data_IF_455371703181
#
_entry.id   IF_455371703181
#
_cell.length_a   1.000
_cell.length_b   1.000
_cell.length_c   1.000
_cell.angle_alpha   90.00
_cell.angle_beta   90.00
_cell.angle_gamma   90.00
#
_symmetry.space_group_name_H-M   'P 1'
#
loop_
_entity.id
_entity.type
_entity.pdbx_description
1 polymer ?
#
# COMPACT_ATOMS: atom_id res chain seq x y z
N UNK A 1 -24.80 17.63 -19.34
CA UNK A 1 -24.48 16.87 -18.09
C UNK A 1 -22.63 16.61 -18.92
N UNK A 2 -21.87 16.64 -18.42
CA UNK A 2 -20.87 16.24 -19.01
C UNK A 2 -20.18 15.26 -17.84
N UNK A 3 -19.85 14.27 -18.63
CA UNK A 3 -19.44 13.14 -17.63
C UNK A 3 -17.69 13.27 -17.82
N UNK A 4 -17.38 13.52 -16.14
CA UNK A 4 -15.99 13.59 -15.84
C UNK A 4 -15.82 12.50 -16.39
N UNK A 5 -14.45 12.22 -17.62
CA UNK A 5 -13.98 10.39 -18.33
C UNK A 5 -13.12 10.81 -17.10
N UNK A 6 -13.39 9.74 -16.01
CA UNK A 6 -12.60 9.36 -15.30
C UNK A 6 -11.08 9.11 -15.70
N UNK A 7 -9.91 9.13 -15.19
CA UNK A 7 -8.41 8.73 -16.27
C UNK A 7 -8.68 7.47 -15.70
N UNK A 8 -8.20 6.58 -17.04
CA UNK A 8 -8.58 5.61 -17.12
C UNK A 8 -6.83 5.08 -17.28
N UNK A 9 -6.70 4.34 -16.09
CA UNK A 9 -5.24 3.76 -16.03
C UNK A 9 -4.97 2.35 -16.28
N UNK A 10 -4.23 1.83 -17.15
CA UNK A 10 -4.42 0.47 -18.49
C UNK A 10 -2.88 -0.09 -17.31
N UNK A 11 -3.21 -1.23 -17.10
CA UNK A 11 -1.85 -1.57 -15.59
C UNK A 11 -1.43 -2.98 -16.65
N UNK A 12 -0.20 -3.34 -17.13
CA UNK A 12 -0.10 -4.42 -17.62
C UNK A 12 0.68 -5.72 -16.50
N UNK A 13 -0.41 -6.34 -16.78
CA UNK A 13 -0.20 -7.97 -15.69
C UNK A 13 1.00 -8.41 -14.94
N UNK A 14 1.67 -8.78 -15.96
CA UNK A 14 2.99 -8.83 -15.28
C UNK A 14 4.40 -7.23 -14.53
N UNK A 15 3.71 -6.23 -14.49
CA UNK A 15 4.47 -5.27 -14.24
C UNK A 15 4.71 -4.88 -12.70
N UNK A 16 5.63 -4.49 -12.44
CA UNK A 16 5.55 -3.69 -11.28
C UNK A 16 4.59 -3.07 -10.25
N UNK A 17 3.84 -2.28 -11.26
CA UNK A 17 2.66 -1.72 -10.50
C UNK A 17 1.07 -2.50 -10.68
N UNK A 18 1.26 -3.60 -11.37
CA UNK A 18 0.29 -4.84 -11.36
C UNK A 18 0.46 -5.19 -9.82
N UNK A 19 1.56 -6.20 -9.71
CA UNK A 19 2.24 -6.87 -8.27
C UNK A 19 1.95 -5.82 -7.19
N UNK A 20 2.44 -4.36 -7.15
CA UNK A 20 2.48 -3.56 -5.80
C UNK A 20 0.64 -3.38 -5.55
N UNK A 21 -0.56 -3.55 -6.79
CA UNK A 21 -1.62 -3.21 -6.61
C UNK A 21 -2.42 -4.48 -5.93
N UNK A 22 -1.87 -5.52 -6.70
CA UNK A 22 -2.29 -7.06 -6.15
C UNK A 22 -2.03 -7.32 -4.53
N UNK A 23 -0.97 -6.58 -4.51
CA UNK A 23 -0.22 -7.17 -2.39
C UNK A 23 -1.16 -6.08 -2.21
N UNK A 24 -1.56 -4.78 -2.37
CA UNK A 24 -2.32 -3.79 -1.78
C UNK A 24 -3.58 -4.49 -1.27
N UNK A 25 -4.41 -4.94 -2.42
CA UNK A 25 -5.92 -6.08 -2.44
C UNK A 25 -5.49 -7.20 -0.93
N UNK A 26 -4.48 -7.85 -1.33
CA UNK A 26 -4.36 -8.93 -0.54
C UNK A 26 -4.29 -8.19 1.20
N UNK A 27 -3.35 -6.86 1.42
CA UNK A 27 -3.41 -6.66 2.85
C UNK A 27 -4.77 -5.93 2.76
N UNK A 28 -5.08 -5.72 2.09
CA UNK A 28 -6.99 -4.59 2.51
C UNK A 28 -8.01 -5.91 2.85
N UNK A 29 -7.30 -6.81 2.22
CA UNK A 29 -8.15 -8.21 2.43
C UNK A 29 -8.08 -8.95 3.99
N UNK A 30 -6.93 -8.69 3.87
CA UNK A 30 -6.20 -9.28 5.57
C UNK A 30 -6.77 -8.37 6.50
N UNK A 31 -6.95 -6.91 6.37
CA UNK A 31 -7.08 -6.06 7.47
C UNK A 31 -8.39 -6.41 8.11
N UNK A 32 -9.05 -7.37 7.92
CA UNK A 32 -10.09 -7.61 8.42
C UNK A 32 -10.75 -7.43 10.24
N UNK A 33 -10.62 -6.29 10.11
CA UNK A 33 -11.09 -5.62 12.05
C UNK A 33 -11.97 -4.37 11.80
N UNK A 34 -12.73 -4.10 11.54
CA UNK A 34 -13.48 -2.95 11.02
C UNK A 34 -12.72 -1.38 10.62
N UNK A 35 -11.48 -1.35 10.72
CA UNK A 35 -10.70 0.30 9.76
C UNK A 35 -11.53 0.88 8.48
N UNK A 36 -11.76 1.68 8.49
CA UNK A 36 -11.73 1.95 7.71
C UNK A 36 -10.93 2.70 7.27
N UNK A 37 -9.73 1.87 5.84
CA UNK A 37 -8.96 2.37 5.27
C UNK A 37 -8.94 4.14 5.06
N UNK A 38 -8.42 4.96 4.77
CA UNK A 38 -8.82 6.50 4.45
C UNK A 38 -7.60 6.64 3.38
N UNK A 39 -8.34 7.72 2.44
CA UNK A 39 -7.16 7.67 0.88
C UNK A 39 -5.74 7.30 1.52
N UNK A 40 -5.05 8.55 2.19
CA UNK A 40 -3.64 8.69 2.65
C UNK A 40 -2.92 7.56 3.42
N UNK A 41 -3.70 6.25 3.75
CA UNK A 41 -3.20 5.07 4.14
C UNK A 41 -3.07 4.27 2.88
N UNK A 42 -4.49 4.50 2.03
CA UNK A 42 -3.98 3.34 0.52
C UNK A 42 -2.54 3.63 -0.32
N UNK A 43 -3.10 5.08 0.01
CA UNK A 43 -1.75 5.79 -1.00
C UNK A 43 -0.39 5.25 -0.79
N UNK A 44 0.25 5.67 0.76
CA UNK A 44 1.20 5.51 1.62
C UNK A 44 1.19 3.86 1.27
N UNK A 45 0.23 2.96 1.45
CA UNK A 45 0.61 1.48 1.55
C UNK A 45 0.97 0.69 0.17
N UNK A 46 0.10 1.84 -0.86
CA UNK A 46 0.92 1.37 -2.40
C UNK A 46 2.24 1.56 -2.52
N UNK A 47 2.24 2.61 -2.22
CA UNK A 47 3.86 3.55 -2.61
C UNK A 47 5.04 2.18 -1.20
N UNK A 48 4.63 1.38 -0.49
CA UNK A 48 5.70 0.48 -0.43
C UNK A 48 5.29 -0.54 -0.57
N UNK A 49 4.13 -1.10 -1.40
CA UNK A 49 4.24 -2.28 -2.09
C UNK A 49 5.24 -2.15 -3.54
N UNK A 50 5.22 -1.37 -3.71
CA UNK A 50 6.16 -0.75 -5.20
C UNK A 50 7.36 -0.79 -4.73
N UNK A 51 7.76 -0.11 -3.75
CA UNK A 51 8.86 -0.32 -3.19
C UNK A 51 9.60 -1.51 -2.98
N UNK A 52 8.59 -2.51 -2.38
CA UNK A 52 8.90 -3.98 -1.91
C UNK A 52 9.33 -4.44 -3.53
N UNK A 53 8.56 -4.39 -4.39
CA UNK A 53 8.18 -5.26 -6.09
C UNK A 53 9.48 -4.54 -6.61
N UNK A 54 9.79 -3.32 -6.65
CA UNK A 54 10.95 -2.95 -7.17
C UNK A 54 12.61 -3.49 -6.01
N UNK A 55 12.26 -4.34 -5.29
CA UNK A 55 13.51 -4.87 -4.65
C UNK A 55 14.31 -3.81 -3.71
N UNK A 56 13.40 -2.75 -3.18
CA UNK A 56 14.22 -1.81 -1.98
C UNK A 56 13.86 -2.96 -1.16
N UNK A 57 14.94 -2.34 0.17
CA UNK A 57 15.26 -2.61 1.13
C UNK A 57 14.45 -1.84 1.93
N UNK A 58 12.62 -2.46 2.53
CA UNK A 58 12.26 -2.04 3.36
C UNK A 58 12.33 -2.19 4.58
N UNK A 59 13.67 -1.26 5.01
CA UNK A 59 13.85 -1.40 6.62
C UNK A 59 12.45 -1.16 7.81
N UNK A 60 12.03 -2.03 8.36
CA UNK A 60 10.85 -2.10 9.39
C UNK A 60 12.24 -1.67 10.83
N UNK A 61 12.57 -0.37 11.04
CA UNK A 61 12.76 0.39 12.10
C UNK A 61 11.73 -0.20 13.37
N UNK A 62 11.85 -1.34 13.70
CA UNK A 62 11.48 -1.99 15.09
C UNK A 62 12.13 -1.43 16.00
N UNK A 63 12.52 -0.60 15.78
CA UNK A 63 13.44 0.18 17.46
C UNK A 63 12.97 1.31 17.84
N UNK A 64 11.32 1.64 18.50
CA UNK A 64 11.65 2.22 19.63
C UNK A 64 10.70 1.27 20.92
N UNK A 65 11.59 0.00 21.82
CA UNK A 65 11.29 0.15 22.69
C UNK A 65 10.93 0.91 23.90
N UNK A 66 10.04 0.78 24.32
CA UNK A 66 9.87 1.78 25.40
C UNK A 66 11.20 1.77 26.85
N UNK A 67 10.83 2.84 28.02
CA UNK A 67 11.57 3.09 28.37
C UNK A 67 11.16 2.20 29.85
N UNK A 68 11.05 0.90 29.93
CA UNK A 68 11.33 0.16 31.30
C UNK A 68 12.62 0.98 31.97
N UNK A 69 12.47 1.83 32.99
CA UNK A 69 13.38 1.88 34.32
C UNK A 69 13.18 3.16 34.92
N UNK A 70 12.79 3.20 36.22
CA UNK A 70 12.34 3.65 37.33
C UNK A 70 11.81 3.14 38.18
#
# INVERSE_FOLDING_TARGET
>A
MAVSELPRIDIQGESEPAVALALLRIIMESSKDGQEHDRDWILSTYADCLAVVGGAEVSYDEDEKGPEEG
#
